data_IF_806835692732
#
_entry.id   IF_806835692732
#
_cell.length_a   1.000
_cell.length_b   1.000
_cell.length_c   1.000
_cell.angle_alpha   90.00
_cell.angle_beta   90.00
_cell.angle_gamma   90.00
#
_symmetry.space_group_name_H-M   'P 1'
#
loop_
_entity.id
_entity.type
_entity.pdbx_description
1 polymer ?
#
# COMPACT_ATOMS: atom_id res chain seq x y z
N UNK A 1 -7.86 13.20 -2.66
CA UNK A 1 -8.52 13.46 -3.98
C UNK A 1 -8.84 14.95 -4.67
N UNK A 2 -10.12 15.17 -3.12
CA UNK A 2 -10.86 16.63 -3.67
C UNK A 2 -10.33 17.70 -3.63
N UNK A 3 -9.12 17.77 -2.80
CA UNK A 3 -7.86 18.95 -2.89
C UNK A 3 -7.06 19.36 -3.69
N UNK A 4 -7.32 20.51 -4.18
CA UNK A 4 -5.67 21.12 -5.41
C UNK A 4 -4.39 21.04 -4.99
N UNK A 5 -3.33 21.25 -5.55
CA UNK A 5 -2.15 21.36 -4.58
C UNK A 5 -1.95 22.61 -3.69
N UNK A 6 -3.01 23.53 -3.67
CA UNK A 6 -2.88 24.58 -2.45
C UNK A 6 -4.10 24.48 -1.39
N UNK A 7 -4.66 23.08 -1.54
CA UNK A 7 -5.32 22.56 -0.47
C UNK A 7 -6.63 22.98 -0.27
N UNK A 8 -7.58 23.74 -1.56
CA UNK A 8 -9.07 24.26 -1.59
C UNK A 8 -9.40 23.01 -2.17
N UNK A 9 -10.51 22.52 -1.98
CA UNK A 9 -11.36 21.81 -2.19
C UNK A 9 -12.33 21.98 -3.48
N UNK A 10 -11.74 21.80 -4.52
CA UNK A 10 -12.39 21.63 -5.94
C UNK A 10 -11.94 20.82 -6.72
N UNK A 11 -12.92 20.38 -7.45
CA UNK A 11 -12.71 19.45 -8.20
C UNK A 11 -12.37 19.76 -9.44
N UNK A 12 -10.63 19.35 -9.02
CA UNK A 12 -9.83 19.26 -10.47
C UNK A 12 -9.49 18.19 -11.36
N UNK A 13 -10.42 17.08 -11.47
CA UNK A 13 -9.98 15.76 -12.34
C UNK A 13 -10.98 15.91 -13.60
N UNK A 14 -10.75 15.53 -14.27
CA UNK A 14 -11.43 15.17 -15.49
C UNK A 14 -12.14 14.08 -15.40
N UNK A 15 -13.65 14.10 -16.29
CA UNK A 15 -14.88 13.39 -15.91
C UNK A 15 -14.00 11.87 -15.78
N UNK A 16 -13.26 11.35 -17.10
CA UNK A 16 -12.65 9.70 -16.90
C UNK A 16 -11.51 8.90 -15.91
N UNK A 17 -10.64 10.35 -15.62
CA UNK A 17 -9.67 10.11 -14.60
C UNK A 17 -10.74 10.10 -13.27
N UNK A 18 -11.75 11.06 -12.99
CA UNK A 18 -12.48 10.50 -11.93
C UNK A 18 -13.48 9.22 -11.52
N UNK A 19 -14.07 8.96 -13.01
CA UNK A 19 -14.41 7.36 -13.01
C UNK A 19 -13.15 6.18 -12.77
N UNK A 20 -12.35 6.19 -13.78
CA UNK A 20 -11.25 5.36 -13.44
C UNK A 20 -10.82 5.29 -11.47
N UNK A 21 -10.76 6.28 -11.38
CA UNK A 21 -10.16 6.43 -9.77
C UNK A 21 -11.45 5.74 -8.78
N UNK A 22 -13.04 5.99 -9.03
CA UNK A 22 -14.19 5.32 -8.19
C UNK A 22 -13.77 3.90 -8.76
N UNK A 23 -13.47 3.44 -9.83
CA UNK A 23 -13.65 2.17 -10.02
C UNK A 23 -12.58 1.32 -9.35
N UNK A 24 -11.54 1.70 -9.49
CA UNK A 24 -10.16 1.38 -8.57
C UNK A 24 -10.41 1.07 -7.27
N UNK A 25 -10.88 2.25 -6.44
CA UNK A 25 -11.11 2.34 -5.28
C UNK A 25 -12.35 1.30 -4.76
N UNK A 26 -13.38 1.68 -5.75
CA UNK A 26 -14.38 0.21 -5.18
C UNK A 26 -13.59 -1.29 -5.31
N UNK A 27 -12.96 -1.68 -5.37
CA UNK A 27 -12.22 -3.05 -5.47
C UNK A 27 -11.38 -3.08 -4.25
N UNK A 28 -11.05 -2.04 -3.58
CA UNK A 28 -10.12 -1.96 -2.77
C UNK A 28 -11.37 -2.16 -1.49
N UNK A 29 -12.36 -1.29 -2.02
CA UNK A 29 -13.51 -1.15 -0.45
C UNK A 29 -13.73 -2.85 -0.49
N UNK A 30 -14.21 -3.02 -1.67
CA UNK A 30 -14.66 -4.88 -1.57
C UNK A 30 -13.97 -6.00 -1.21
N UNK A 31 -12.84 -5.55 -1.53
CA UNK A 31 -11.34 -6.24 -0.99
C UNK A 31 -11.56 -6.18 0.26
N UNK A 32 -11.50 -5.26 1.21
CA UNK A 32 -11.07 -5.21 2.36
C UNK A 32 -12.49 -5.25 3.24
N UNK A 33 -13.75 -5.09 2.75
CA UNK A 33 -14.99 -5.21 3.05
C UNK A 33 -15.38 -6.90 3.60
N UNK A 34 -14.42 -7.77 2.49
CA UNK A 34 -14.60 -9.48 2.85
C UNK A 34 -13.90 -9.90 3.57
N UNK A 35 -12.91 -8.88 4.44
CA UNK A 35 -12.03 -9.37 5.41
C UNK A 35 -12.84 -9.53 6.82
N UNK A 36 -12.56 -10.59 7.89
CA UNK A 36 -12.92 -10.81 8.96
C UNK A 36 -12.04 -10.73 10.21
N UNK A 37 -12.33 -9.68 11.45
CA UNK A 37 -11.42 -9.54 12.08
C UNK A 37 -11.00 -10.68 13.22
N UNK A 38 -9.57 -11.12 12.90
CA UNK A 38 -9.65 -12.45 13.80
C UNK A 38 -9.72 -12.73 15.14
N UNK A 39 -11.03 -13.91 15.35
CA UNK A 39 -11.00 -13.92 16.85
C UNK A 39 -12.27 -13.16 17.13
N UNK A 40 -13.32 -12.47 16.13
CA UNK A 40 -14.56 -11.94 16.09
C UNK A 40 -15.38 -11.95 14.78
N UNK A 41 -17.00 -12.05 14.91
CA UNK A 41 -17.70 -12.01 14.31
C UNK A 41 -17.91 -10.53 13.08
N UNK A 42 -17.07 -9.82 13.82
CA UNK A 42 -17.18 -8.62 12.95
C UNK A 42 -16.08 -7.94 11.77
N UNK A 43 -16.97 -7.92 10.39
CA UNK A 43 -16.08 -7.58 9.29
C UNK A 43 -15.37 -5.98 8.84
N UNK A 44 -14.55 -5.95 8.67
CA UNK A 44 -13.82 -4.87 8.36
C UNK A 44 -14.95 -3.67 7.23
N UNK A 45 -14.69 -2.62 7.77
CA UNK A 45 -15.83 -1.48 7.06
C UNK A 45 -14.51 -1.01 6.29
N UNK A 46 -14.44 -1.46 4.87
CA UNK A 46 -13.94 -1.14 3.91
C UNK A 46 -14.30 0.45 3.30
N UNK A 47 -15.35 0.67 3.40
CA UNK A 47 -15.53 2.10 2.80
C UNK A 47 -14.76 3.14 3.84
N UNK A 48 -15.18 2.64 4.92
CA UNK A 48 -14.33 3.31 5.85
C UNK A 48 -13.34 3.42 6.23
N UNK A 49 -12.47 2.70 5.98
CA UNK A 49 -10.79 2.42 5.74
C UNK A 49 -10.53 2.99 4.85
N UNK A 50 -10.99 3.05 3.74
CA UNK A 50 -10.64 2.68 2.22
C UNK A 50 -9.63 3.97 1.54
N UNK A 51 -9.66 5.36 2.54
CA UNK A 51 -8.57 6.01 2.24
C UNK A 51 -7.36 5.65 2.92
N UNK A 52 -6.79 4.86 3.81
CA UNK A 52 -6.17 4.48 4.66
C UNK A 52 -5.39 3.21 3.14
N UNK A 53 -6.30 2.36 3.06
CA UNK A 53 -6.51 1.14 2.57
C UNK A 53 -5.72 1.42 1.10
N UNK A 54 -5.55 2.51 0.51
CA UNK A 54 -5.44 3.22 -0.62
C UNK A 54 -3.63 3.71 -0.19
N UNK A 55 -3.81 4.38 0.33
CA UNK A 55 -2.48 5.17 0.81
C UNK A 55 -1.08 3.47 1.30
N UNK A 56 -1.87 2.72 2.00
CA UNK A 56 -1.11 1.67 2.11
C UNK A 56 -0.57 1.11 1.07
N UNK A 57 -1.60 0.45 -0.12
CA UNK A 57 -1.33 -0.35 -1.12
C UNK A 57 -0.32 0.68 -2.11
N UNK A 58 -0.85 1.94 -1.89
CA UNK A 58 -0.12 3.13 -2.32
C UNK A 58 1.34 3.18 -2.27
N UNK A 59 1.70 3.26 -1.35
CA UNK A 59 2.73 3.43 -0.62
C UNK A 59 4.24 1.98 -0.49
N UNK A 60 3.16 1.23 -0.32
CA UNK A 60 4.60 0.35 -0.21
C UNK A 60 4.58 -0.10 -1.81
N UNK A 61 4.07 0.01 -2.68
CA UNK A 61 4.16 0.05 -3.85
C UNK A 61 5.31 0.97 -4.55
N UNK A 62 5.17 1.74 -4.47
CA UNK A 62 6.17 2.97 -4.50
C UNK A 62 7.22 2.87 -4.19
N UNK A 63 7.62 2.48 -2.62
CA UNK A 63 8.59 2.19 -1.85
C UNK A 63 9.44 1.17 -2.40
N UNK A 64 8.84 0.10 -2.83
CA UNK A 64 9.13 -1.04 -3.72
C UNK A 64 9.90 -1.20 -4.88
N UNK A 65 9.12 0.27 -6.12
CA UNK A 65 9.68 0.46 -6.87
C UNK A 65 10.75 1.17 -7.02
N UNK A 66 11.01 2.06 -6.26
CA UNK A 66 11.68 2.92 -5.82
C UNK A 66 13.43 2.33 -5.04
N UNK A 67 13.28 1.16 -4.09
CA UNK A 67 13.92 0.12 -3.93
C UNK A 67 14.68 -0.68 -5.12
N UNK A 68 13.88 -1.00 -5.74
CA UNK A 68 14.33 -1.65 -7.14
C UNK A 68 14.80 -0.99 -8.13
N UNK A 69 14.36 0.33 -8.24
CA UNK A 69 14.89 1.52 -8.87
C UNK A 69 16.76 2.26 -8.81
N UNK A 70 16.58 1.94 -6.92
CA UNK A 70 18.05 2.02 -6.21
C UNK A 70 18.97 1.03 -6.78
N UNK A 71 18.66 -0.16 -6.64
CA UNK A 71 19.32 -1.72 -7.20
C UNK A 71 19.98 -1.38 -8.12
N UNK A 72 18.91 -0.90 -9.11
CA UNK A 72 19.00 -0.61 -10.58
C UNK A 72 20.42 0.16 -11.07
N UNK A 73 20.30 1.19 -9.96
CA UNK A 73 21.62 2.57 -10.31
C UNK A 73 22.33 1.84 -9.49
N UNK A 74 23.14 1.08 -8.73
CA UNK A 74 24.08 0.10 -8.22
C UNK A 74 24.63 -0.53 -8.68
N UNK A 75 24.15 -1.34 -9.28
CA UNK A 75 24.18 -2.35 -10.50
C UNK A 75 24.79 -3.60 -9.96
N UNK A 76 24.21 -3.87 -8.82
CA UNK A 76 24.37 -4.88 -7.98
C UNK A 76 23.33 -4.91 -7.11
N UNK A 77 23.14 -6.51 -6.43
CA UNK A 77 22.14 -6.32 -5.40
C UNK A 77 22.82 -6.15 -3.81
N UNK A 78 22.30 -5.65 -2.85
CA UNK A 78 23.04 -5.86 -1.65
C UNK A 78 23.50 -6.89 -0.71
N UNK A 79 24.35 -6.63 0.19
CA UNK A 79 24.36 -8.53 0.28
C UNK A 79 23.71 -8.87 1.70
N UNK A 80 23.22 -9.82 1.72
CA UNK A 80 22.02 -10.53 2.60
C UNK A 80 22.37 -10.39 3.79
N UNK A 81 21.53 -10.15 5.12
CA UNK A 81 21.18 -9.87 6.31
C UNK A 81 21.99 -11.09 6.53
N UNK A 82 22.70 -10.69 7.63
CA UNK A 82 23.53 -11.93 8.63
C UNK A 82 22.66 -12.59 9.21
N UNK A 83 21.88 -14.04 9.14
CA UNK A 83 21.45 -15.23 9.95
C UNK A 83 20.26 -14.82 8.96
N UNK A 84 19.75 -14.16 7.86
CA UNK A 84 18.45 -14.38 7.00
C UNK A 84 18.93 -14.70 5.27
N UNK A 85 20.18 -15.57 5.14
CA UNK A 85 20.92 -15.75 3.85
C UNK A 85 20.01 -16.52 2.88
N UNK A 86 18.96 -17.10 3.92
CA UNK A 86 17.73 -17.93 2.78
C UNK A 86 17.02 -17.23 2.49
N UNK A 87 16.88 -15.93 2.51
CA UNK A 87 16.00 -14.54 1.88
C UNK A 87 16.80 -13.95 0.86
N UNK A 88 15.86 -13.79 -0.42
CA UNK A 88 16.53 -12.45 -1.37
C UNK A 88 15.75 -11.43 -0.56
N UNK A 89 16.85 -10.42 -0.80
CA UNK A 89 16.67 -8.52 0.14
C UNK A 89 15.16 -8.18 -0.67
N UNK A 90 14.51 -8.76 -1.69
CA UNK A 90 12.97 -8.55 -2.04
C UNK A 90 11.99 -9.16 -1.29
N UNK A 91 12.04 -10.33 -0.45
CA UNK A 91 11.76 -10.75 0.49
C UNK A 91 11.63 -10.24 2.05
N UNK A 92 13.15 -10.04 2.39
CA UNK A 92 13.56 -8.92 3.23
C UNK A 92 12.44 -7.69 3.68
N UNK A 93 12.90 -7.24 2.33
CA UNK A 93 11.87 -5.65 1.98
C UNK A 93 10.32 -5.57 2.62
N UNK A 94 9.69 -7.29 1.91
CA UNK A 94 8.16 -7.26 2.14
C UNK A 94 7.99 -8.11 4.00
N UNK A 95 9.13 -8.68 4.19
CA UNK A 95 9.29 -9.08 5.83
C UNK A 95 9.17 -7.63 6.57
N UNK A 96 10.44 -6.73 6.31
CA UNK A 96 10.27 -5.37 7.25
C UNK A 96 9.04 -4.81 6.67
N UNK A 97 8.35 -4.60 5.64
CA UNK A 97 7.11 -3.85 5.78
C UNK A 97 5.82 -4.34 6.53
N UNK A 98 6.30 -5.81 6.75
CA UNK A 98 4.85 -6.51 7.45
C UNK A 98 4.83 -6.69 9.00
N UNK A 99 6.54 -6.34 9.35
CA UNK A 99 6.99 -5.81 10.58
C UNK A 99 6.58 -4.79 11.71
N UNK A 100 6.39 -4.12 10.69
CA UNK A 100 6.27 -2.16 10.98
C UNK A 100 4.73 -2.52 11.02
N UNK A 101 3.77 -3.22 10.13
CA UNK A 101 2.37 -3.61 11.03
C UNK A 101 2.10 -4.35 12.48
N UNK A 102 3.17 -5.02 12.97
CA UNK A 102 2.50 -5.71 13.84
C UNK A 102 2.60 -4.74 15.00
N UNK A 103 1.51 -4.59 15.46
CA UNK A 103 0.80 -4.29 16.68
C UNK A 103 0.12 -5.18 17.45
N UNK A 104 0.30 -5.77 18.45
CA UNK A 104 -0.30 -6.51 19.47
C UNK A 104 -1.87 -5.57 19.61
N UNK A 105 -3.26 -6.28 19.26
CA UNK A 105 -4.00 -6.17 19.75
C UNK A 105 -4.57 -7.42 20.43
#
# INVERSE_FOLDING_TARGET
SQYDKDGNLLNWWNADSYNGFNKRKECIINQYSSYVVPNTDYKVNGKLTQGENIADNGGVKEAYRAYRKYIKQLGHEEPHLPGFQNFSNDQIFFLSYAHVCFTHF
#
